data_IF_603265299024
#
_entry.id   IF_603265299024
#
_cell.length_a   1.000
_cell.length_b   1.000
_cell.length_c   1.000
_cell.angle_alpha   90.00
_cell.angle_beta   90.00
_cell.angle_gamma   90.00
#
_symmetry.space_group_name_H-M   'P 1'
#
loop_
_entity.id
_entity.type
_entity.pdbx_description
1 polymer ?
#
# COMPACT_ATOMS: atom_id res chain seq x y z
N UNK A 1 -12.33 -1.21 3.66
CA UNK A 1 -11.00 -0.45 3.31
C UNK A 1 -10.20 -0.02 4.83
N UNK A 2 -10.57 0.59 5.27
CA UNK A 2 -10.53 1.84 6.59
C UNK A 2 -9.46 0.90 7.65
N UNK A 3 -10.71 -0.68 7.74
CA UNK A 3 -9.87 -0.47 9.16
C UNK A 3 -8.72 -1.49 8.82
N UNK A 4 -8.57 -2.21 7.48
CA UNK A 4 -7.31 -2.96 7.10
C UNK A 4 -6.10 -2.32 7.16
N UNK A 5 -6.26 -1.15 6.45
CA UNK A 5 -5.33 0.27 6.39
C UNK A 5 -4.60 0.78 7.42
N UNK A 6 -5.56 0.77 8.41
CA UNK A 6 -5.50 0.77 9.81
C UNK A 6 -4.20 -0.34 10.60
N UNK A 7 -4.63 -1.53 10.22
CA UNK A 7 -3.96 -2.66 10.30
C UNK A 7 -2.44 -2.74 10.23
N UNK A 8 -2.28 -2.13 9.09
CA UNK A 8 -1.09 -1.98 8.01
C UNK A 8 -0.09 -1.41 8.66
N UNK A 9 -0.68 0.06 8.97
CA UNK A 9 -0.14 1.06 9.55
C UNK A 9 1.13 1.13 10.51
N UNK A 10 0.70 0.15 11.72
CA UNK A 10 1.65 0.27 12.89
C UNK A 10 2.30 -1.06 12.51
N UNK A 11 2.05 -2.15 12.14
CA UNK A 11 3.37 -2.87 11.30
C UNK A 11 4.51 -2.38 10.31
N UNK A 12 4.35 -1.32 9.57
CA UNK A 12 5.06 -0.62 8.91
C UNK A 12 5.91 0.10 9.60
N UNK A 13 5.52 1.04 10.77
CA UNK A 13 6.03 2.22 11.39
C UNK A 13 6.74 1.39 11.97
N UNK A 14 6.20 0.26 12.95
CA UNK A 14 7.42 -0.60 13.93
C UNK A 14 8.50 -1.93 13.31
N UNK A 15 8.06 -1.62 11.98
CA UNK A 15 9.54 -2.19 10.96
C UNK A 15 10.93 -1.50 11.06
N UNK A 16 11.37 -0.20 11.08
CA UNK A 16 12.70 0.54 10.85
C UNK A 16 13.06 0.23 12.06
N UNK A 17 12.50 -0.32 13.20
CA UNK A 17 13.15 0.61 14.97
C UNK A 17 13.19 -1.52 15.30
N UNK A 18 12.88 -1.98 14.78
CA UNK A 18 13.14 -3.53 15.08
C UNK A 18 14.56 -4.46 14.89
N UNK A 19 14.52 -5.44 16.11
CA UNK A 19 15.97 -5.95 16.23
C UNK A 19 15.69 -6.90 15.07
N UNK A 20 17.05 -7.30 14.20
CA UNK A 20 16.78 -7.61 13.33
C UNK A 20 16.05 -9.57 13.42
N UNK A 21 15.82 -9.66 14.20
CA UNK A 21 15.40 -11.12 15.25
C UNK A 21 13.69 -10.90 14.70
N UNK A 22 13.47 -9.92 14.84
CA UNK A 22 11.83 -9.41 14.92
C UNK A 22 11.37 -8.62 13.56
N UNK A 23 12.10 -8.09 12.67
CA UNK A 23 12.53 -7.42 11.83
C UNK A 23 12.39 -8.83 10.76
N UNK A 24 12.74 -10.09 10.44
CA UNK A 24 12.76 -10.96 9.89
C UNK A 24 11.26 -11.69 8.91
N UNK A 25 10.82 -11.76 10.66
CA UNK A 25 9.24 -12.40 10.01
C UNK A 25 8.23 -11.40 10.26
N UNK A 26 8.36 -10.17 9.93
CA UNK A 26 7.57 -9.08 10.28
C UNK A 26 7.32 -8.87 8.66
N UNK A 27 8.92 -8.88 8.03
CA UNK A 27 8.56 -8.57 6.73
C UNK A 27 8.17 -9.21 5.42
N UNK A 28 7.95 -10.67 5.91
CA UNK A 28 6.62 -11.28 4.95
C UNK A 28 5.74 -11.66 5.14
N UNK A 29 5.33 -10.95 6.19
CA UNK A 29 4.16 -11.15 7.17
C UNK A 29 3.36 -9.60 6.84
N UNK A 30 4.26 -8.02 6.61
CA UNK A 30 3.83 -7.25 5.95
C UNK A 30 3.33 -7.24 4.33
N UNK A 31 4.26 -8.06 3.98
CA UNK A 31 3.81 -7.93 2.47
C UNK A 31 2.96 -9.03 1.79
N UNK A 32 2.69 -9.46 3.08
CA UNK A 32 1.10 -10.47 2.58
C UNK A 32 -0.12 -10.23 3.11
N UNK A 33 0.16 -8.61 4.48
CA UNK A 33 -1.06 -7.90 4.99
C UNK A 33 -1.38 -7.13 3.73
N UNK A 34 -0.27 -6.70 3.22
CA UNK A 34 -0.57 -5.30 2.01
C UNK A 34 -1.31 -5.52 1.14
N UNK A 35 -1.37 -6.18 0.41
CA UNK A 35 -2.64 -6.77 -1.24
C UNK A 35 -3.99 -7.26 -0.85
N UNK A 36 -4.03 -7.63 0.77
CA UNK A 36 -5.18 -8.45 0.73
C UNK A 36 -6.62 -7.08 0.85
N UNK A 37 -6.69 -6.03 0.33
CA UNK A 37 -7.41 -5.45 0.22
C UNK A 37 -7.62 -4.65 -1.78
N UNK A 38 -6.82 -5.12 -2.21
CA UNK A 38 -6.87 -5.05 -3.51
C UNK A 38 -7.82 -5.49 -4.65
N UNK A 39 -8.55 -6.42 -4.23
CA UNK A 39 -9.95 -7.24 -4.67
C UNK A 39 -10.87 -5.78 -4.22
N UNK A 40 -11.13 -5.37 -2.60
CA UNK A 40 -12.12 -4.56 -2.59
C UNK A 40 -11.79 -3.42 -3.68
N UNK A 41 -10.83 -3.03 -3.51
CA UNK A 41 -10.65 -1.55 -4.03
C UNK A 41 -10.94 -1.82 -5.67
N UNK A 42 -10.75 -2.92 -6.17
CA UNK A 42 -11.17 -3.33 -7.53
C UNK A 42 -12.63 -3.25 -7.94
N UNK A 43 -13.62 -4.00 -7.19
CA UNK A 43 -15.19 -4.24 -6.79
C UNK A 43 -15.42 -2.44 -6.44
N UNK A 44 -15.32 -2.01 -5.62
CA UNK A 44 -15.96 -0.68 -5.12
C UNK A 44 -15.35 0.44 -6.41
N UNK A 45 -14.80 0.10 -7.48
CA UNK A 45 -14.44 1.06 -8.59
C UNK A 45 -15.32 0.57 -9.92
N UNK A 46 -15.81 -0.64 -9.10
CA UNK A 46 -16.43 -1.93 -10.30
C UNK A 46 -18.38 -1.01 -10.24
N UNK A 47 -18.35 -1.06 -8.72
CA UNK A 47 -19.73 0.05 -8.58
C UNK A 47 -19.88 0.67 -8.63
N UNK A 48 -18.79 1.98 -8.85
CA UNK A 48 -18.88 3.18 -9.31
C UNK A 48 -18.71 3.38 -10.82
N UNK A 49 -18.30 2.65 -11.61
CA UNK A 49 -18.66 2.46 -12.88
C UNK A 49 -19.51 1.26 -13.58
N UNK A 50 -20.61 1.12 -13.30
CA UNK A 50 -21.08 -0.80 -13.44
C UNK A 50 -21.19 -0.41 -15.32
N UNK A 51 -21.48 0.13 -15.58
CA UNK A 51 -21.41 0.26 -17.51
C UNK A 51 -19.95 -0.17 -18.25
N UNK A 52 -19.21 -0.01 -16.88
CA UNK A 52 -17.64 -0.08 -17.52
C UNK A 52 -16.94 -0.69 -16.86
N UNK A 53 -17.13 -1.76 -16.62
CA UNK A 53 -16.54 -2.88 -15.48
C UNK A 53 -14.70 -2.93 -15.56
N UNK A 54 -15.02 -3.12 -16.76
CA UNK A 54 -13.86 -3.68 -17.13
C UNK A 54 -12.83 -2.90 -17.62
N UNK A 55 -13.04 -1.44 -17.67
CA UNK A 55 -12.25 -0.24 -17.57
C UNK A 55 -12.43 0.24 -16.74
N UNK A 56 -12.67 0.16 -15.26
CA UNK A 56 -13.02 -0.10 -13.82
C UNK A 56 -11.69 -0.81 -13.41
N UNK A 57 -11.33 -2.13 -13.74
CA UNK A 57 -10.74 -3.04 -13.41
C UNK A 57 -9.33 -2.79 -14.19
N UNK A 58 -9.71 -2.25 -15.27
CA UNK A 58 -8.20 -1.94 -15.83
C UNK A 58 -7.71 -0.72 -15.30
N UNK A 59 -8.24 0.24 -15.11
CA UNK A 59 -7.41 1.50 -14.67
C UNK A 59 -7.14 1.09 -13.18
N UNK A 60 -8.03 0.73 -12.45
CA UNK A 60 -7.13 -0.01 -10.82
C UNK A 60 -6.30 -0.52 -10.68
N UNK A 61 -6.03 -1.82 -11.76
CA UNK A 61 -4.81 -2.76 -11.36
C UNK A 61 -4.06 -2.27 -12.56
N UNK A 62 -4.14 -1.32 -13.38
CA UNK A 62 -3.01 -0.86 -14.38
C UNK A 62 -2.47 0.64 -13.59
N UNK A 63 -2.75 1.14 -13.00
CA UNK A 63 -2.49 2.17 -12.25
C UNK A 63 -1.93 1.37 -10.72
N UNK A 64 -2.31 1.08 -10.34
CA UNK A 64 -1.21 0.23 -9.21
C UNK A 64 -0.11 -0.21 -9.54
N UNK A 65 -0.06 -1.03 -10.43
CA UNK A 65 0.87 -1.86 -10.72
C UNK A 65 1.66 -0.65 -11.76
N UNK A 66 1.19 0.16 -12.28
CA UNK A 66 2.08 0.95 -12.82
C UNK A 66 2.81 2.27 -11.65
N UNK A 67 2.06 2.60 -10.94
CA UNK A 67 2.84 3.15 -8.96
C UNK A 67 3.84 2.22 -8.87
N UNK A 68 3.90 1.07 -8.61
CA UNK A 68 4.46 0.19 -7.97
C UNK A 68 5.91 0.38 -8.92
N UNK A 69 5.81 0.32 -10.26
CA UNK A 69 7.18 -0.05 -10.98
C UNK A 69 7.69 1.48 -10.94
N UNK A 70 7.23 2.77 -10.81
CA UNK A 70 7.40 4.10 -10.36
C UNK A 70 7.69 3.96 -9.42
N UNK A 71 7.48 3.98 -8.14
CA UNK A 71 7.88 3.91 -6.47
C UNK A 71 9.05 2.84 -7.05
N UNK A 72 9.49 2.13 -7.48
CA UNK A 72 10.65 0.95 -7.33
C UNK A 72 11.78 1.68 -7.89
N UNK A 73 11.46 2.61 -9.22
CA UNK A 73 12.77 2.91 -9.91
C UNK A 73 12.82 4.60 -8.85
N UNK A 74 12.09 5.15 -8.16
CA UNK A 74 12.32 6.45 -7.38
C UNK A 74 13.12 5.93 -6.38
N UNK A 75 12.34 4.90 -5.62
CA UNK A 75 12.58 4.20 -4.21
C UNK A 75 14.33 3.81 -4.21
N UNK A 76 14.69 2.74 -5.79
CA UNK A 76 16.16 2.64 -6.00
C UNK A 76 17.04 3.37 -6.17
N UNK A 77 16.80 4.54 -6.83
CA UNK A 77 17.41 5.82 -7.22
C UNK A 77 17.70 6.64 -5.87
N UNK A 78 16.56 6.56 -4.57
CA UNK A 78 16.87 7.05 -3.47
C UNK A 78 18.18 5.97 -2.35
N UNK A 79 17.62 4.99 -2.80
CA UNK A 79 18.63 3.67 -2.33
C UNK A 79 19.95 3.82 -2.35
N UNK A 80 20.44 4.31 -3.66
CA UNK A 80 21.56 4.37 -3.71
C UNK A 80 22.18 5.48 -3.73
N UNK A 81 21.58 6.40 -3.15
CA UNK A 81 22.36 7.96 -2.77
C UNK A 81 22.18 8.25 -0.88
N UNK A 82 21.53 7.27 -0.58
CA UNK A 82 21.01 7.42 0.67
C UNK A 82 21.43 6.31 1.74
N UNK A 83 21.70 6.45 3.15
CA UNK A 83 21.73 5.34 3.80
C UNK A 83 20.32 4.52 3.77
N UNK A 84 20.46 3.01 3.81
CA UNK A 84 19.47 2.16 3.84
C UNK A 84 18.28 2.86 5.04
N UNK A 85 18.91 2.82 6.65
CA UNK A 85 18.18 3.40 7.64
C UNK A 85 17.02 5.02 7.29
N UNK A 86 17.37 5.19 6.24
CA UNK A 86 16.50 6.76 5.94
C UNK A 86 15.29 6.12 5.17
N UNK A 87 15.73 5.12 3.68
CA UNK A 87 15.18 4.67 2.63
C UNK A 87 13.90 3.27 3.93
N UNK A 88 14.33 2.83 5.13
CA UNK A 88 13.73 2.21 5.35
C UNK A 88 12.55 3.15 6.35
N UNK A 89 12.96 4.11 7.14
CA UNK A 89 11.97 5.06 8.04
C UNK A 89 11.20 5.68 6.37
N UNK A 90 11.56 6.23 5.73
CA UNK A 90 10.81 6.82 4.49
C UNK A 90 9.37 5.32 3.84
N UNK A 91 9.77 4.24 3.82
CA UNK A 91 9.22 3.42 3.32
C UNK A 91 8.17 2.96 4.43
N UNK A 92 8.48 3.30 5.87
CA UNK A 92 8.05 2.90 7.25
C UNK A 92 6.30 3.84 6.87
N UNK A 93 6.72 5.23 6.70
CA UNK A 93 5.55 5.88 6.84
C UNK A 93 4.55 6.10 5.18
N UNK A 94 4.94 5.94 4.42
CA UNK A 94 4.32 5.36 2.89
C UNK A 94 2.69 4.61 3.36
N UNK A 95 2.50 3.93 4.12
CA UNK A 95 1.14 2.84 4.26
C UNK A 95 0.62 3.94 5.25
N UNK A 96 0.08 5.44 5.46
CA UNK A 96 -0.11 5.93 6.37
C UNK A 96 -0.34 7.10 4.93
N UNK A 97 -0.34 7.02 3.92
CA UNK A 97 -1.30 8.09 2.52
C UNK A 97 -2.64 6.78 2.20
N UNK A 98 -2.59 5.61 2.93
CA UNK A 98 -3.88 5.15 2.39
C UNK A 98 -4.80 5.42 3.57
N UNK A 99 -4.33 6.31 4.56
CA UNK A 99 -5.48 7.24 5.43
C UNK A 99 -5.85 8.11 5.06
N UNK A 100 -5.39 8.30 3.64
CA UNK A 100 -6.25 9.12 3.09
C UNK A 100 -8.01 9.05 2.35
N UNK A 101 -7.75 7.44 2.56
CA UNK A 101 -9.36 6.35 1.82
C UNK A 101 -10.21 7.32 2.93
N UNK A 102 -10.18 7.64 4.16
CA UNK A 102 -11.07 8.10 4.92
C UNK A 102 -11.70 9.38 4.11
N UNK A 103 -11.07 10.38 2.89
CA UNK A 103 -12.07 10.93 2.52
C UNK A 103 -12.73 10.64 0.95
N UNK A 104 -12.53 9.03 1.14
CA UNK A 104 -13.84 7.95 0.03
C UNK A 104 -15.04 8.09 0.58
N UNK A 105 -15.90 8.32 -0.39
CA UNK A 105 -17.29 8.44 -0.10
C UNK A 105 -18.00 6.87 0.71
N UNK A 106 -18.52 7.00 2.02
CA UNK A 106 -18.71 5.72 2.47
C UNK A 106 -20.08 4.61 1.34
N UNK A 107 -19.21 3.50 1.67
CA UNK A 107 -20.41 2.66 1.67
C UNK A 107 -22.09 3.17 1.46
N UNK A 108 -23.00 2.81 0.98
CA UNK A 108 -24.43 3.43 0.87
C UNK A 108 -25.05 2.28 0.91
N UNK A 109 -24.90 1.91 2.42
CA UNK A 109 -25.72 0.54 2.61
C UNK A 109 -27.36 0.89 2.31
#
# INVERSE_FOLDING_TARGET
>A
MIWSTVGTAPFSLALPHAPLWIALPMLPLAGFVLPLNIATFVVYAQELLPNHVGMASGLIVGLAFGMGVLGAVVLGKIADLSPLGTLMRLCSVLPLFGALAVWLPKDRT
#
